data_IF_831232933438
#
_entry.id   IF_831232933438
#
_cell.length_a   1.000
_cell.length_b   1.000
_cell.length_c   1.000
_cell.angle_alpha   90.00
_cell.angle_beta   90.00
_cell.angle_gamma   90.00
#
_symmetry.space_group_name_H-M   'P 1'
#
loop_
_entity.id
_entity.type
_entity.pdbx_description
1 polymer ?
#
# COMPACT_ATOMS: atom_id res chain seq x y z
N UNK A 1 11.39 45.15 21.82
CA UNK A 1 11.30 44.44 20.91
C UNK A 1 11.36 44.19 19.41
N UNK A 2 12.69 43.61 18.79
CA UNK A 2 12.92 43.72 17.51
C UNK A 2 11.93 43.06 16.63
N UNK A 3 11.73 43.72 15.57
CA UNK A 3 10.59 43.24 14.83
C UNK A 3 11.55 42.64 13.81
N UNK A 4 11.63 40.87 14.32
CA UNK A 4 12.51 40.32 12.73
C UNK A 4 11.48 40.62 11.16
N UNK A 5 12.67 41.11 10.22
CA UNK A 5 12.10 41.05 9.03
C UNK A 5 11.68 39.82 7.79
N UNK A 6 10.38 40.22 7.71
CA UNK A 6 9.82 38.81 6.88
C UNK A 6 11.32 38.27 6.08
N UNK A 7 12.44 39.14 5.87
CA UNK A 7 12.94 38.08 4.74
C UNK A 7 14.44 37.40 5.69
N UNK A 8 14.49 37.68 7.25
CA UNK A 8 15.18 37.14 8.37
C UNK A 8 14.51 35.92 7.89
N UNK A 9 13.55 35.44 8.72
CA UNK A 9 13.15 33.91 8.65
C UNK A 9 12.78 33.08 7.58
N UNK A 10 12.83 34.29 6.09
CA UNK A 10 12.94 32.99 5.21
C UNK A 10 14.22 32.58 4.85
N UNK A 11 15.47 33.06 5.66
CA UNK A 11 16.80 32.93 5.64
C UNK A 11 17.51 32.08 6.39
N UNK A 12 16.68 31.79 7.40
CA UNK A 12 16.87 31.14 8.25
C UNK A 12 16.58 29.21 8.48
N UNK A 13 15.17 29.57 7.56
CA UNK A 13 14.16 28.16 7.16
C UNK A 13 15.22 27.75 6.38
N UNK A 14 15.98 28.53 5.35
CA UNK A 14 16.44 28.00 4.18
C UNK A 14 17.75 27.52 4.81
N UNK A 15 18.26 27.94 5.32
CA UNK A 15 19.56 27.38 6.08
C UNK A 15 19.40 25.95 6.59
N UNK A 16 18.69 25.90 7.50
CA UNK A 16 18.21 24.92 8.21
C UNK A 16 18.26 23.55 7.11
N UNK A 17 17.48 23.90 6.40
CA UNK A 17 17.40 22.60 4.89
C UNK A 17 18.72 22.09 4.22
N UNK A 18 19.22 23.08 4.76
CA UNK A 18 21.03 22.78 4.05
C UNK A 18 21.32 22.14 5.05
N UNK A 19 21.45 21.56 6.44
CA UNK A 19 22.20 21.23 7.52
C UNK A 19 21.39 19.57 7.65
N UNK A 20 20.17 19.44 7.00
CA UNK A 20 19.36 18.30 7.44
C UNK A 20 20.77 16.80 7.05
N UNK A 21 20.84 16.33 8.29
CA UNK A 21 21.90 14.75 8.06
C UNK A 21 21.33 14.45 7.13
N UNK A 22 22.60 13.67 6.29
CA UNK A 22 22.14 12.65 5.56
C UNK A 22 20.94 11.73 5.45
N UNK A 23 21.29 11.44 6.99
CA UNK A 23 20.38 10.38 7.31
C UNK A 23 19.11 10.90 7.38
N UNK A 24 18.37 12.08 7.57
CA UNK A 24 17.62 12.69 7.84
C UNK A 24 16.83 12.80 6.68
N UNK A 25 17.51 13.58 5.40
CA UNK A 25 17.18 13.17 3.68
C UNK A 25 16.93 11.96 3.69
N UNK A 26 17.89 10.64 3.64
CA UNK A 26 17.25 9.71 3.54
C UNK A 26 16.34 8.65 3.84
N UNK A 27 16.09 9.08 5.55
CA UNK A 27 14.80 8.67 6.32
C UNK A 27 13.63 9.32 5.22
N UNK A 28 13.63 10.54 5.17
CA UNK A 28 12.39 11.14 4.32
C UNK A 28 11.96 10.51 2.83
N UNK A 29 13.38 10.57 2.51
CA UNK A 29 13.08 9.50 0.83
C UNK A 29 12.30 8.06 1.06
N UNK A 30 12.82 7.70 2.21
CA UNK A 30 12.28 6.23 2.36
C UNK A 30 10.42 5.98 2.99
N UNK A 31 10.51 7.13 3.73
CA UNK A 31 8.90 7.24 4.12
C UNK A 31 8.14 7.82 3.02
N UNK A 32 8.80 8.66 2.03
CA UNK A 32 8.10 9.02 0.98
C UNK A 32 8.03 7.77 0.07
N UNK A 33 8.77 6.98 -0.06
CA UNK A 33 8.86 5.80 -0.82
C UNK A 33 7.98 4.68 -0.23
N UNK A 34 7.69 4.67 1.08
CA UNK A 34 6.99 3.89 1.34
C UNK A 34 5.11 4.07 1.40
N UNK A 35 4.92 4.96 0.90
CA UNK A 35 3.95 5.70 0.77
C UNK A 35 3.17 5.84 -0.92
N UNK A 36 4.45 5.85 -1.52
CA UNK A 36 4.43 5.12 -3.03
C UNK A 36 3.96 3.95 -3.16
N UNK A 37 4.47 3.35 -2.53
CA UNK A 37 4.41 1.80 -2.03
C UNK A 37 2.64 1.24 -1.56
N UNK A 38 3.15 2.20 -0.50
CA UNK A 38 1.28 1.93 0.25
C UNK A 38 0.25 1.60 -0.94
N UNK A 39 0.38 3.45 -1.77
CA UNK A 39 -0.52 3.75 -3.14
C UNK A 39 -0.28 3.15 -3.95
N UNK A 40 0.30 2.18 -4.41
CA UNK A 40 0.36 0.96 -5.18
C UNK A 40 -0.36 -0.36 -4.56
N UNK A 41 -0.25 -0.47 -3.59
CA UNK A 41 -1.20 -1.60 -2.81
C UNK A 41 -2.35 -1.29 -2.75
N UNK A 42 -2.94 -0.41 -2.51
CA UNK A 42 -4.59 0.20 -2.59
C UNK A 42 -5.08 0.26 -4.20
N UNK A 43 -4.16 0.90 -5.26
CA UNK A 43 -4.40 0.74 -6.66
C UNK A 43 -5.04 -0.37 -7.19
N UNK A 44 -3.90 -1.38 -6.55
CA UNK A 44 -4.34 -2.85 -7.04
C UNK A 44 -5.28 -3.40 -6.19
N UNK A 45 -5.58 -3.32 -5.05
CA UNK A 45 -7.09 -3.43 -4.20
C UNK A 45 -7.85 -3.21 -4.58
N UNK A 46 -8.13 -1.63 -5.37
CA UNK A 46 -9.59 -1.05 -5.94
C UNK A 46 -10.12 -0.46 -4.96
N UNK A 47 -10.15 -0.65 -3.77
CA UNK A 47 -10.86 -0.10 -3.40
C UNK A 47 -10.20 1.05 -2.49
N UNK A 48 -11.61 2.09 -2.18
CA UNK A 48 -10.90 3.43 -1.35
C UNK A 48 -10.75 3.59 0.25
N UNK A 49 -11.30 2.24 1.01
CA UNK A 49 -10.49 1.94 2.41
C UNK A 49 -10.32 0.58 2.08
N UNK A 50 -9.01 0.33 2.54
CA UNK A 50 -7.93 -0.65 3.09
C UNK A 50 -7.88 -0.95 4.56
N UNK A 51 -8.39 -2.04 5.27
CA UNK A 51 -7.72 -2.08 6.37
C UNK A 51 -6.42 -2.19 6.83
N UNK A 52 -6.02 -1.03 8.02
CA UNK A 52 -4.37 -0.82 7.96
C UNK A 52 -3.63 -1.98 8.52
N UNK A 53 -4.36 -2.88 8.75
CA UNK A 53 -3.97 -4.31 8.98
C UNK A 53 -3.50 -5.03 7.85
N UNK A 54 -4.56 -4.85 7.19
CA UNK A 54 -4.13 -5.76 5.67
C UNK A 54 -2.58 -4.92 4.90
N UNK A 55 -2.69 -3.35 4.92
CA UNK A 55 -2.27 -2.96 4.18
C UNK A 55 -0.63 -3.05 5.01
N UNK A 56 -0.49 -2.97 6.30
CA UNK A 56 0.69 -3.55 6.85
C UNK A 56 1.49 -5.26 6.83
N UNK A 57 0.56 -5.39 6.93
CA UNK A 57 0.63 -7.23 6.35
C UNK A 57 1.18 -7.28 5.27
N UNK A 58 0.42 -6.88 3.89
CA UNK A 58 0.89 -7.09 2.41
C UNK A 58 2.20 -6.28 2.71
N UNK A 59 2.37 -5.27 2.70
CA UNK A 59 3.76 -4.51 2.99
C UNK A 59 4.96 -5.51 3.63
N UNK A 60 4.54 -5.67 4.80
CA UNK A 60 5.57 -7.00 5.51
C UNK A 60 5.92 -7.91 4.99
N UNK A 61 4.74 -9.02 4.18
CA UNK A 61 4.78 -10.26 3.50
C UNK A 61 5.61 -9.93 2.72
N UNK A 62 5.20 -8.58 1.39
CA UNK A 62 6.22 -8.21 0.50
C UNK A 62 7.70 -8.16 0.35
N UNK A 63 7.89 -7.73 1.05
CA UNK A 63 9.20 -7.29 1.86
C UNK A 63 9.68 -8.52 1.93
N UNK A 64 9.36 -9.91 2.91
CA UNK A 64 9.52 -11.06 3.38
C UNK A 64 9.87 -12.03 2.01
N UNK A 65 8.93 -11.82 1.40
CA UNK A 65 8.64 -12.83 -0.14
C UNK A 65 9.77 -12.26 -1.10
N UNK A 66 10.48 -11.14 -1.59
CA UNK A 66 11.18 -10.29 -2.62
C UNK A 66 11.95 -9.08 -2.42
N UNK A 67 12.49 -9.07 -0.93
CA UNK A 67 12.94 -8.05 -0.34
C UNK A 67 12.63 -7.03 -0.27
N UNK A 68 13.50 -5.75 0.55
CA UNK A 68 12.71 -4.34 0.73
C UNK A 68 13.24 -4.02 -0.90
N UNK A 69 14.28 -4.15 -1.41
CA UNK A 69 14.66 -3.93 -2.73
C UNK A 69 13.73 -3.89 -4.24
N UNK A 70 12.69 -4.86 -3.86
CA UNK A 70 11.60 -4.86 -4.96
C UNK A 70 11.02 -3.79 -4.54
N UNK A 71 10.62 -3.26 -3.19
CA UNK A 71 9.53 -2.19 -2.82
C UNK A 71 9.85 -0.86 -3.53
N UNK A 72 10.90 -0.65 -3.84
CA UNK A 72 11.82 0.51 -4.23
C UNK A 72 12.04 0.74 -5.51
N UNK A 73 12.13 -0.96 -6.52
CA UNK A 73 11.70 -1.26 -8.15
C UNK A 73 10.20 -0.76 -8.26
N UNK A 74 9.35 -1.03 -7.59
CA UNK A 74 8.22 -1.19 -8.40
C UNK A 74 7.48 0.63 -7.76
N UNK A 75 8.46 1.39 -6.63
CA UNK A 75 8.34 2.85 -6.71
C UNK A 75 9.19 3.37 -7.87
N UNK A 76 10.35 2.96 -8.12
CA UNK A 76 10.68 3.62 -9.26
C UNK A 76 9.89 3.15 -10.62
N UNK A 77 9.08 2.25 -10.88
CA UNK A 77 7.96 1.79 -11.79
C UNK A 77 7.08 2.94 -11.69
N UNK A 78 6.51 2.90 -10.51
CA UNK A 78 5.34 3.72 -10.27
C UNK A 78 5.47 5.50 -10.97
N UNK A 79 6.63 6.08 -10.14
CA UNK A 79 7.49 7.35 -10.34
C UNK A 79 7.25 7.82 -12.15
N UNK A 80 7.68 6.47 -12.81
CA UNK A 80 7.79 6.52 -14.41
C UNK A 80 6.53 6.31 -15.16
N UNK A 81 5.17 5.46 -14.27
CA UNK A 81 4.06 5.33 -15.25
C UNK A 81 2.90 5.48 -13.87
N UNK A 82 2.26 6.51 -14.02
CA UNK A 82 1.22 6.57 -12.52
C UNK A 82 0.43 5.73 -12.70
N UNK A 83 0.14 5.28 -13.27
CA UNK A 83 -1.62 4.73 -13.28
C UNK A 83 -0.89 3.08 -13.85
N UNK A 84 -1.52 2.32 -13.04
CA UNK A 84 -1.58 0.79 -12.65
C UNK A 84 -1.75 0.22 -14.14
N UNK A 85 -2.18 0.67 -14.89
CA UNK A 85 -2.46 -0.16 -16.40
C UNK A 85 -0.90 0.35 -16.94
N UNK A 86 -0.84 1.32 -17.25
CA UNK A 86 1.13 1.57 -17.46
C UNK A 86 1.90 1.27 -17.00
N UNK A 87 1.85 1.17 -15.77
CA UNK A 87 2.71 0.13 -14.87
C UNK A 87 2.42 -1.75 -15.03
N UNK A 88 1.49 -1.90 -15.53
CA UNK A 88 1.46 -3.10 -15.94
C UNK A 88 1.84 -3.72 -17.40
N UNK A 89 1.64 -2.96 -18.35
CA UNK A 89 2.21 -2.98 -19.52
C UNK A 89 3.80 -2.38 -19.53
N UNK A 90 4.64 -1.78 -18.94
CA UNK A 90 5.74 -1.44 -19.16
C UNK A 90 6.70 -2.83 -17.64
N UNK A 91 6.07 -3.51 -17.23
CA UNK A 91 6.73 -4.13 -16.32
C UNK A 91 7.18 -5.06 -16.68
N UNK A 92 8.68 -5.61 -16.13
CA UNK A 92 9.38 -7.21 -16.86
C UNK A 92 8.39 -8.11 -15.86
N UNK A 93 8.79 -8.80 -16.38
CA UNK A 93 8.03 -10.50 -15.58
C UNK A 93 8.15 -10.20 -14.37
N UNK A 94 8.96 -10.03 -13.88
CA UNK A 94 9.02 -9.89 -12.30
C UNK A 94 8.45 -8.67 -11.48
N UNK A 95 8.47 -8.00 -12.28
CA UNK A 95 7.68 -6.78 -11.54
C UNK A 95 5.66 -7.31 -11.46
N UNK A 96 5.53 -8.08 -12.42
CA UNK A 96 4.25 -8.89 -12.83
C UNK A 96 4.04 -9.20 -12.13
N UNK A 97 5.10 -10.06 -12.01
CA UNK A 97 4.44 -11.33 -10.71
C UNK A 97 4.70 -10.67 -9.50
N UNK A 98 5.25 -9.54 -8.88
CA UNK A 98 5.32 -9.26 -7.76
C UNK A 98 4.16 -8.06 -7.79
N UNK A 99 3.37 -7.48 -8.43
CA UNK A 99 2.03 -7.10 -8.92
C UNK A 99 0.91 -8.10 -8.35
N UNK A 100 1.28 -9.23 -9.74
CA UNK A 100 0.28 -10.21 -9.04
C UNK A 100 0.12 -10.89 -7.49
N UNK A 101 1.14 -11.08 -7.25
CA UNK A 101 1.44 -11.39 -5.98
C UNK A 101 0.92 -10.54 -5.01
N UNK A 102 0.68 -9.18 -5.24
CA UNK A 102 -0.08 -8.49 -4.30
C UNK A 102 -1.21 -8.61 -4.35
N UNK A 103 -1.89 -8.59 -5.59
CA UNK A 103 -3.18 -8.61 -5.59
C UNK A 103 -3.73 -10.26 -5.20
N UNK A 104 -2.77 -11.82 -5.29
CA UNK A 104 -3.13 -12.45 -4.66
C UNK A 104 -3.36 -12.61 -2.79
N UNK A 105 -2.39 -12.04 -2.64
CA UNK A 105 -2.06 -11.27 -1.03
C UNK A 105 -3.76 -10.87 -0.79
N UNK A 106 -4.06 -9.72 -1.25
CA UNK A 106 -5.35 -9.28 -0.87
C UNK A 106 -6.23 -9.48 -1.04
N UNK A 107 -6.70 -10.33 -1.98
CA UNK A 107 -7.98 -11.33 -2.34
C UNK A 107 -8.33 -12.60 -1.81
N UNK A 108 -6.94 -12.83 -1.13
CA UNK A 108 -7.13 -14.30 -0.51
C UNK A 108 -6.64 -14.46 0.73
N UNK A 109 -5.52 -13.83 1.12
CA UNK A 109 -4.67 -13.77 2.16
C UNK A 109 -3.98 -14.81 1.98
N UNK A 110 -3.14 -15.29 1.37
CA UNK A 110 -2.59 -16.47 0.88
C UNK A 110 -0.93 -15.68 1.20
N UNK A 111 0.03 -16.28 1.97
CA UNK A 111 0.99 -16.36 1.92
C UNK A 111 1.76 -17.68 2.23
N UNK A 112 3.14 -18.36 1.34
CA UNK A 112 3.23 -19.33 1.27
C UNK A 112 3.00 -20.62 1.22
N UNK A 113 1.50 -20.30 0.30
CA UNK A 113 0.55 -21.74 0.32
C UNK A 113 -0.43 -21.88 1.49
N UNK A 114 -0.52 -21.00 2.42
CA UNK A 114 -1.11 -20.96 3.55
C UNK A 114 -2.03 -19.45 3.45
N UNK A 115 -3.51 -19.85 3.84
CA UNK A 115 -4.53 -18.75 4.09
C UNK A 115 -4.12 -17.94 5.23
N UNK A 116 -3.57 -16.79 5.44
CA UNK A 116 -3.00 -16.48 6.90
C UNK A 116 -3.95 -15.35 7.10
N UNK A 117 -4.38 -14.38 6.31
CA UNK A 117 -4.96 -13.20 6.38
C UNK A 117 -6.62 -13.56 6.43
N UNK A 118 -7.16 -14.44 6.36
CA UNK A 118 -8.73 -14.76 5.88
C UNK A 118 -9.43 -13.82 5.51
N UNK A 119 -9.97 -13.34 7.26
CA UNK A 119 -10.72 -12.71 7.90
C UNK A 119 -10.76 -10.91 7.23
N UNK A 120 -9.22 -10.90 6.56
CA UNK A 120 -9.28 -9.40 6.00
C UNK A 120 -9.40 -9.45 4.72
N UNK A 121 -8.86 -10.33 4.07
CA UNK A 121 -8.72 -10.21 2.35
C UNK A 121 -10.00 -9.82 1.72
N UNK A 122 -9.61 -8.41 0.38
CA UNK A 122 -10.51 -7.91 0.20
C UNK A 122 -11.63 -9.29 -0.15
N UNK A 123 -11.29 -10.10 -1.18
CA UNK A 123 -12.32 -10.92 -1.78
C UNK A 123 -13.77 -10.77 -0.98
N UNK A 124 -13.50 -11.08 0.60
CA UNK A 124 -14.99 -11.28 1.14
C UNK A 124 -15.51 -10.02 1.16
N UNK A 125 -14.89 -9.00 1.52
CA UNK A 125 -15.01 -7.61 1.48
C UNK A 125 -15.97 -6.72 0.32
N UNK A 126 -15.66 -7.73 -1.08
CA UNK A 126 -15.71 -7.62 -2.29
C UNK A 126 -17.31 -8.36 -2.22
N UNK A 127 -18.12 -9.01 -1.40
CA UNK A 127 -18.89 -9.50 -1.50
C UNK A 127 -20.79 -9.15 -0.70
N UNK A 128 -21.34 -8.81 -1.18
CA UNK A 128 -22.58 -8.21 -0.26
C UNK A 128 -23.58 -9.37 0.00
N UNK A 129 -23.72 -10.11 -0.85
CA UNK A 129 -24.32 -11.42 -0.58
C UNK A 129 -23.87 -12.71 0.35
N UNK A 130 -22.48 -12.60 0.73
CA UNK A 130 -21.61 -13.77 0.99
C UNK A 130 -20.83 -13.17 2.53
N UNK A 131 -20.64 -14.24 3.68
CA UNK A 131 -20.11 -13.87 4.59
C UNK A 131 -18.82 -15.14 4.31
N UNK A 132 -17.48 -14.36 5.05
CA UNK A 132 -16.44 -15.25 4.90
C UNK A 132 -16.86 -16.80 6.01
N UNK A 133 -16.51 -17.98 5.09
CA UNK A 133 -17.33 -19.47 5.75
C UNK A 133 -16.15 -19.52 7.03
N UNK A 134 -16.94 -20.25 7.93
CA UNK A 134 -16.36 -20.27 8.63
C UNK A 134 -16.62 -18.90 9.95
N UNK A 135 -17.00 -17.73 9.86
CA UNK A 135 -17.67 -16.81 10.28
C UNK A 135 -18.90 -16.55 9.93
N UNK A 136 -19.64 -16.11 11.38
CA UNK A 136 -20.91 -15.98 11.40
C UNK A 136 -21.37 -14.69 11.21
N UNK A 137 -22.06 -13.72 9.97
CA UNK A 137 -21.90 -12.36 9.62
C UNK A 137 -23.33 -12.37 9.70
N UNK A 138 -23.61 -10.80 10.00
CA UNK A 138 -25.23 -10.14 9.79
C UNK A 138 -26.60 -10.95 10.32
N UNK A 139 -27.19 -10.72 11.02
CA UNK A 139 -28.73 -11.55 11.53
C UNK A 139 -28.44 -12.69 11.00
N UNK A 140 -29.05 -14.16 11.68
CA UNK A 140 -29.56 -15.20 10.95
C UNK A 140 -30.72 -14.93 9.94
N UNK A 141 -30.31 -15.82 8.71
CA UNK A 141 -31.18 -15.92 7.73
C UNK A 141 -31.00 -14.56 6.74
N UNK A 142 -29.73 -14.02 6.78
CA UNK A 142 -29.57 -13.05 5.65
C UNK A 142 -29.53 -13.58 4.25
N UNK A 143 -28.78 -14.42 4.18
CA UNK A 143 -29.00 -14.82 3.26
C UNK A 143 -30.20 -15.16 2.02
N UNK A 144 -31.60 -15.27 2.78
CA UNK A 144 -32.46 -15.04 2.48
C UNK A 144 -33.47 -14.30 1.64
N UNK A 145 -32.57 -13.05 2.03
CA UNK A 145 -33.17 -11.39 1.19
C UNK A 145 -32.37 -11.48 -0.45
N UNK A 146 -33.16 -11.18 -1.03
CA UNK A 146 -32.98 -10.80 -2.39
C UNK A 146 -32.28 -9.69 -2.71
N UNK A 147 -30.90 -9.83 -3.29
CA UNK A 147 -29.92 -8.54 -3.57
C UNK A 147 -30.97 -7.29 -4.21
N UNK A 148 -30.17 -5.95 -3.31
CA UNK A 148 -31.29 -5.05 -3.92
C UNK A 148 -30.44 -4.13 -4.92
#
# INVERSE_FOLDING_TARGET
>A
MQRLARRDVIRILGAAMALAPAGARARLGVEDDLAVFRDIIRAIGGTTYMPPLLLEACETEFARAFGTEAIFGLVALARRRPDLEAMSQAASLRAGDQMRWIATFLFTGEVDGKVTYYDYCLGWQALTFATAPGLCGGPFGHWQEPER
#
